data_IF_078656064152
#
_entry.id   IF_078656064152
#
_cell.length_a   1.000
_cell.length_b   1.000
_cell.length_c   1.000
_cell.angle_alpha   90.00
_cell.angle_beta   90.00
_cell.angle_gamma   90.00
#
_symmetry.space_group_name_H-M   'P 1'
#
loop_
_entity.id
_entity.type
_entity.pdbx_description
1 polymer ?
#
# COMPACT_ATOMS: atom_id res chain seq x y z
N UNK A 1 19.59 41.82 -5.25
CA UNK A 1 19.80 40.35 -4.85
C UNK A 1 18.66 39.38 -5.26
N UNK A 2 18.55 39.00 -6.01
CA UNK A 2 17.09 37.90 -6.04
C UNK A 2 17.12 37.37 -5.12
N UNK A 3 16.25 36.95 -4.48
CA UNK A 3 15.31 36.40 -3.53
C UNK A 3 15.33 34.88 -4.53
N UNK A 4 15.83 33.24 -4.40
CA UNK A 4 15.62 32.72 -4.94
C UNK A 4 13.80 32.11 -4.50
N UNK A 5 13.00 31.91 -6.10
CA UNK A 5 11.75 32.12 -5.75
C UNK A 5 11.16 31.12 -4.27
N UNK A 6 10.88 31.60 -3.19
CA UNK A 6 10.93 30.86 -1.95
C UNK A 6 9.84 30.17 -1.84
N UNK A 7 10.27 29.69 -1.26
CA UNK A 7 9.21 28.53 -0.11
C UNK A 7 7.91 29.28 0.54
N UNK A 8 9.42 30.38 0.86
CA UNK A 8 7.64 31.44 1.66
C UNK A 8 7.14 32.22 1.12
N UNK A 9 7.17 31.92 -0.39
CA UNK A 9 5.81 32.63 -1.36
C UNK A 9 4.61 31.32 -1.44
N UNK A 10 4.64 30.13 -1.24
CA UNK A 10 4.08 28.98 -0.84
C UNK A 10 2.94 28.88 -0.18
N UNK A 11 3.31 30.13 1.10
CA UNK A 11 2.58 30.27 2.33
C UNK A 11 1.87 31.66 2.35
N UNK A 12 0.63 32.06 1.31
CA UNK A 12 0.06 33.57 1.35
C UNK A 12 -0.03 33.76 3.06
N UNK A 13 0.19 34.81 3.41
CA UNK A 13 -0.51 35.13 4.86
C UNK A 13 -1.65 36.21 5.13
N UNK A 14 -2.56 35.59 5.93
CA UNK A 14 -2.51 34.37 6.79
C UNK A 14 -2.26 33.25 6.43
N UNK A 15 -1.68 32.47 7.31
CA UNK A 15 -2.00 31.08 6.66
C UNK A 15 -3.24 30.56 6.42
N UNK A 16 -3.95 30.24 5.05
CA UNK A 16 -5.04 30.24 4.32
C UNK A 16 -5.05 28.52 4.02
N UNK A 17 -5.69 28.04 4.52
CA UNK A 17 -5.86 26.39 4.40
C UNK A 17 -7.43 26.48 3.82
N UNK A 18 -7.63 26.03 2.83
CA UNK A 18 -9.33 25.91 2.45
C UNK A 18 -9.95 24.85 3.45
N UNK A 19 -11.23 25.67 4.14
CA UNK A 19 -11.72 24.85 5.28
C UNK A 19 -12.31 23.68 5.18
N UNK A 20 -11.97 22.55 5.87
CA UNK A 20 -12.12 20.80 5.58
C UNK A 20 -13.76 21.02 6.67
N UNK A 21 -14.75 20.60 6.13
CA UNK A 21 -15.77 20.69 6.68
C UNK A 21 -15.12 19.28 7.65
N UNK A 22 -15.55 19.57 9.06
CA UNK A 22 -14.65 18.30 9.99
C UNK A 22 -15.60 17.48 9.88
N UNK A 23 -15.22 16.67 9.20
CA UNK A 23 -15.82 15.08 8.89
C UNK A 23 -16.24 14.57 9.76
N UNK A 24 -17.07 13.59 10.56
CA UNK A 24 -17.01 12.30 11.23
C UNK A 24 -15.61 11.82 11.17
N UNK A 25 -14.58 11.93 12.91
CA UNK A 25 -13.22 11.55 12.50
C UNK A 25 -13.22 10.26 11.63
N UNK A 26 -12.12 10.26 10.77
CA UNK A 26 -11.22 8.77 10.40
C UNK A 26 -11.46 7.56 11.51
N UNK A 27 -12.28 6.71 11.25
CA UNK A 27 -12.33 5.50 12.17
C UNK A 27 -10.88 5.05 12.08
N UNK A 28 -10.52 4.49 13.19
CA UNK A 28 -9.51 3.48 12.88
C UNK A 28 -9.70 1.70 12.87
N UNK A 29 -8.75 1.49 11.66
CA UNK A 29 -8.35 0.10 11.41
C UNK A 29 -8.72 -0.81 12.51
N UNK A 30 -10.09 -1.45 12.13
CA UNK A 30 -10.05 -2.47 13.17
C UNK A 30 -9.09 -4.03 12.79
N UNK A 31 -9.70 -5.40 13.56
CA UNK A 31 -9.04 -6.50 13.01
C UNK A 31 -10.41 -7.61 12.26
N UNK A 32 -11.06 -6.79 11.26
CA UNK A 32 -11.89 -7.31 10.16
C UNK A 32 -11.37 -7.88 9.30
N UNK A 33 -11.66 -9.58 9.30
CA UNK A 33 -11.51 -9.61 7.47
C UNK A 33 -12.09 -8.71 6.03
N UNK A 34 -10.75 -8.73 5.61
CA UNK A 34 -11.44 -8.23 4.18
C UNK A 34 -11.17 -9.20 2.89
N UNK A 35 -12.78 -9.19 2.72
CA UNK A 35 -13.06 -10.40 1.65
C UNK A 35 -13.26 -9.94 -0.11
N UNK A 36 -12.75 -10.50 -0.62
CA UNK A 36 -12.69 -9.91 -2.16
C UNK A 36 -13.35 -11.58 -2.73
N UNK A 37 -12.61 -11.20 -4.18
CA UNK A 37 -13.08 -12.67 -4.94
C UNK A 37 -11.78 -13.63 -4.77
N UNK A 38 -11.34 -13.20 -5.19
CA UNK A 38 -9.64 -13.78 -5.33
C UNK A 38 -9.30 -14.23 -4.06
N UNK A 39 -9.42 -13.00 -3.02
CA UNK A 39 -7.87 -13.26 -1.74
C UNK A 39 -9.09 -13.28 -0.48
N UNK A 40 -8.53 -13.38 0.78
CA UNK A 40 -9.32 -13.18 1.77
C UNK A 40 -7.88 -12.36 2.54
N UNK A 41 -7.88 -11.22 3.31
CA UNK A 41 -7.32 -10.46 4.03
C UNK A 41 -7.46 -11.10 5.00
N UNK A 42 -6.99 -11.60 5.96
CA UNK A 42 -7.46 -12.05 7.41
C UNK A 42 -6.31 -11.31 8.57
N UNK A 43 -6.70 -10.65 9.33
CA UNK A 43 -5.68 -10.20 10.91
C UNK A 43 -5.46 -11.23 11.08
N UNK A 44 -3.59 -10.97 11.12
CA UNK A 44 -2.38 -11.91 10.97
C UNK A 44 -2.85 -12.84 12.34
N UNK A 45 -2.90 -14.05 12.54
CA UNK A 45 -2.61 -14.98 13.44
C UNK A 45 -1.36 -15.89 13.74
N UNK A 46 -0.45 -16.10 14.41
CA UNK A 46 0.70 -16.52 14.60
C UNK A 46 0.54 -18.45 14.38
N UNK A 47 -0.43 -19.06 14.68
CA UNK A 47 -0.69 -20.10 15.29
C UNK A 47 -1.17 -20.64 13.54
N UNK A 48 -2.17 -19.71 13.00
CA UNK A 48 -2.71 -20.45 11.76
C UNK A 48 -1.25 -19.85 10.46
N UNK A 49 -0.94 -18.88 10.31
CA UNK A 49 -0.02 -18.14 9.07
C UNK A 49 0.87 -18.33 9.23
N UNK A 50 1.98 -18.48 10.76
CA UNK A 50 3.31 -18.20 10.54
C UNK A 50 4.03 -19.70 9.44
N UNK A 51 3.81 -20.77 10.04
CA UNK A 51 4.36 -21.91 8.54
C UNK A 51 4.27 -21.75 7.43
N UNK A 52 2.70 -20.93 6.51
CA UNK A 52 2.43 -20.54 4.87
C UNK A 52 3.15 -19.69 5.15
N UNK A 53 2.85 -18.60 5.43
CA UNK A 53 3.92 -17.12 5.53
C UNK A 53 5.65 -17.61 5.11
N UNK A 54 6.07 -18.54 6.28
CA UNK A 54 7.27 -18.54 6.48
C UNK A 54 7.88 -19.33 4.68
N UNK A 55 6.69 -20.71 4.75
CA UNK A 55 7.70 -21.18 3.47
C UNK A 55 7.07 -20.23 1.91
N UNK A 56 5.98 -19.84 1.62
CA UNK A 56 5.95 -18.47 0.27
C UNK A 56 6.96 -17.41 1.04
N UNK A 57 7.79 -17.13 1.68
CA UNK A 57 8.64 -15.75 1.82
C UNK A 57 10.24 -16.92 1.73
N UNK A 58 10.19 -17.77 1.98
CA UNK A 58 11.40 -18.31 1.86
C UNK A 58 12.41 -19.48 0.93
N UNK A 59 10.63 -20.28 0.52
CA UNK A 59 11.46 -21.69 -0.23
C UNK A 59 12.16 -21.30 -1.47
N UNK A 60 12.66 -20.26 -2.12
CA UNK A 60 13.32 -20.11 -3.43
C UNK A 60 13.70 -19.04 -3.49
N UNK A 61 14.60 -18.62 -4.35
CA UNK A 61 15.64 -17.42 -4.27
C UNK A 61 14.71 -16.28 -4.81
N UNK A 62 14.11 -16.18 -5.64
CA UNK A 62 12.90 -14.99 -5.92
C UNK A 62 11.62 -15.13 -4.64
N UNK A 63 11.83 -15.84 -3.84
CA UNK A 63 10.69 -15.31 -2.69
C UNK A 63 12.16 -14.76 -1.15
N UNK A 64 13.35 -15.39 -1.12
CA UNK A 64 14.33 -14.60 -0.28
C UNK A 64 14.26 -13.13 -1.04
N UNK A 65 13.91 -12.75 -2.21
CA UNK A 65 14.17 -11.35 -2.84
C UNK A 65 13.58 -10.70 -2.16
N UNK A 66 11.81 -10.96 -1.91
CA UNK A 66 11.51 -9.93 -1.63
C UNK A 66 11.56 -9.64 -0.04
N UNK A 67 12.75 -9.86 0.65
CA UNK A 67 13.03 -8.93 1.72
C UNK A 67 14.17 -8.25 1.90
N UNK A 68 14.39 -7.78 -0.03
CA UNK A 68 15.54 -6.61 0.07
C UNK A 68 15.65 -5.50 0.00
N UNK A 69 13.71 -5.24 0.33
CA UNK A 69 13.78 -3.87 0.66
C UNK A 69 12.79 -3.41 1.92
N UNK A 70 12.69 -5.18 2.42
CA UNK A 70 11.70 -4.55 4.24
C UNK A 70 12.47 -4.80 5.29
N UNK A 71 12.45 -3.81 5.92
CA UNK A 71 13.18 -3.55 6.92
C UNK A 71 13.61 -4.69 8.30
N UNK A 72 13.20 -5.31 7.81
CA UNK A 72 13.35 -7.27 8.59
C UNK A 72 13.26 -8.29 7.96
N UNK A 73 13.73 -9.84 8.25
CA UNK A 73 13.54 -10.78 7.26
C UNK A 73 15.42 -10.56 6.70
N UNK A 74 15.19 -11.67 5.94
CA UNK A 74 14.90 -13.13 5.86
C UNK A 74 15.12 -13.70 7.45
N UNK A 75 14.34 -14.91 7.73
CA UNK A 75 14.45 -15.32 8.46
C UNK A 75 15.21 -16.36 8.67
N UNK A 76 15.90 -16.87 9.59
CA UNK A 76 16.68 -18.36 9.65
C UNK A 76 15.84 -19.59 9.58
N UNK A 77 14.69 -19.59 10.71
CA UNK A 77 13.77 -20.88 10.58
C UNK A 77 12.13 -19.95 11.28
N UNK A 78 11.56 -21.21 10.52
CA UNK A 78 9.88 -20.87 10.61
C UNK A 78 9.67 -20.75 12.24
N UNK A 79 10.41 -20.96 13.46
CA UNK A 79 10.11 -20.55 15.02
C UNK A 79 10.89 -18.88 14.80
N UNK A 80 11.50 -18.81 14.40
CA UNK A 80 12.74 -17.16 14.72
C UNK A 80 11.17 -16.43 14.00
N UNK A 81 10.48 -16.95 13.12
CA UNK A 81 9.37 -16.06 11.97
C UNK A 81 8.21 -15.85 12.77
N UNK A 82 7.64 -16.81 13.83
CA UNK A 82 6.66 -17.51 14.37
C UNK A 82 6.58 -16.35 15.75
N UNK A 83 7.85 -15.81 16.01
CA UNK A 83 8.00 -14.89 17.07
C UNK A 83 7.69 -13.71 16.59
N UNK A 84 7.61 -13.47 15.73
CA UNK A 84 7.94 -12.19 15.02
C UNK A 84 6.35 -11.87 14.44
N UNK A 85 5.53 -12.59 13.76
CA UNK A 85 3.90 -13.47 13.94
C UNK A 85 3.19 -12.77 15.11
N UNK A 86 3.94 -13.20 16.49
CA UNK A 86 3.06 -13.25 17.19
C UNK A 86 3.30 -11.70 17.89
N UNK A 87 4.31 -11.07 17.71
CA UNK A 87 4.21 -9.48 17.75
C UNK A 87 3.72 -8.58 16.93
N UNK A 88 3.50 -9.03 15.52
CA UNK A 88 2.80 -8.27 14.26
C UNK A 88 1.47 -8.29 14.88
N UNK A 89 0.81 -9.95 15.55
CA UNK A 89 -0.66 -10.25 15.73
C UNK A 89 -0.70 -9.62 16.83
N UNK A 90 0.07 -8.70 17.66
CA UNK A 90 -0.58 -8.57 18.69
C UNK A 90 -0.65 -6.82 18.84
N UNK A 91 0.07 -6.30 17.90
CA UNK A 91 0.24 -4.44 16.99
C UNK A 91 -1.15 -4.25 17.12
N UNK A 92 -1.27 -2.83 17.37
CA UNK A 92 -2.78 -2.46 17.43
C UNK A 92 -1.92 -0.82 16.10
N UNK A 93 -1.17 -0.75 15.58
CA UNK A 93 -0.53 0.00 14.90
C UNK A 93 1.03 -0.46 14.53
N UNK A 94 1.62 -1.14 13.37
CA UNK A 94 0.88 -1.47 12.50
C UNK A 94 -0.17 -2.50 12.73
N UNK A 95 -1.63 -2.60 11.63
CA UNK A 95 -2.80 -3.51 12.17
C UNK A 95 -2.19 -4.24 10.65
N UNK A 96 -1.66 -5.76 10.79
CA UNK A 96 -1.47 -6.65 10.21
C UNK A 96 -1.96 -7.36 9.69
N UNK A 97 -2.35 -7.89 8.04
CA UNK A 97 -3.06 -8.87 7.31
C UNK A 97 -2.10 -9.66 6.88
N UNK A 98 -2.88 -11.38 6.84
CA UNK A 98 -1.91 -12.31 6.16
C UNK A 98 -3.33 -12.28 4.34
N UNK A 99 -2.70 -12.12 3.74
CA UNK A 99 -3.56 -12.09 2.56
C UNK A 99 -3.41 -13.88 1.90
N UNK A 100 -4.77 -14.43 1.79
CA UNK A 100 -4.92 -15.68 1.93
C UNK A 100 -5.75 -15.68 0.60
N UNK A 101 -5.03 -17.09 -0.32
CA UNK A 101 -5.63 -16.77 -1.64
C UNK A 101 -6.73 -18.20 -1.96
N UNK A 102 -7.92 -17.77 -2.09
CA UNK A 102 -9.50 -18.54 -2.13
C UNK A 102 -9.12 -19.51 -2.99
N UNK A 103 -7.97 -19.76 -3.73
CA UNK A 103 -7.84 -21.01 -4.71
C UNK A 103 -7.07 -22.01 -4.00
N UNK A 104 -6.45 -21.25 -3.51
CA UNK A 104 -5.55 -22.49 -2.23
C UNK A 104 -5.78 -22.92 -1.05
N UNK A 105 -6.00 -21.74 -0.91
CA UNK A 105 -6.74 -21.64 0.99
C UNK A 105 -5.66 -21.38 1.94
N UNK A 106 -4.57 -20.70 1.25
CA UNK A 106 -3.36 -20.33 1.72
C UNK A 106 -3.17 -19.04 1.72
N UNK A 107 -2.23 -18.72 2.85
CA UNK A 107 -1.35 -17.34 3.20
C UNK A 107 -0.41 -17.37 2.31
N UNK A 108 0.18 -16.35 1.24
CA UNK A 108 0.52 -15.93 0.25
C UNK A 108 1.15 -14.64 0.05
N UNK A 109 0.87 -13.77 1.15
CA UNK A 109 1.27 -12.72 1.09
C UNK A 109 1.05 -12.03 2.26
N UNK A 110 1.68 -10.80 2.54
CA UNK A 110 1.09 -9.91 3.85
C UNK A 110 1.13 -8.16 3.44
N UNK A 111 0.20 -7.68 4.37
CA UNK A 111 0.34 -6.40 4.20
C UNK A 111 -0.19 -5.63 5.44
N UNK A 112 -0.06 -4.30 5.38
CA UNK A 112 -1.06 -3.72 7.10
C UNK A 112 -1.12 -2.24 6.77
N UNK A 113 -2.21 -1.74 7.73
CA UNK A 113 -2.26 -0.32 7.74
C UNK A 113 -1.34 -0.10 8.72
N UNK A 114 -0.57 0.79 8.65
CA UNK A 114 0.35 1.86 9.62
C UNK A 114 0.09 3.51 9.57
N UNK A 115 0.80 4.36 10.69
CA UNK A 115 0.75 5.16 10.92
C UNK A 115 -0.68 6.26 10.83
N UNK A 116 -1.79 4.79 11.79
CA UNK A 116 -3.20 4.88 11.65
C UNK A 116 -3.29 6.72 12.38
N UNK A 117 -3.26 7.85 11.79
CA UNK A 117 -3.94 8.68 12.30
C UNK A 117 -5.29 9.42 12.20
N UNK A 118 -6.62 9.15 12.85
CA UNK A 118 -7.56 9.41 12.57
C UNK A 118 -7.96 10.62 12.63
N UNK A 119 -7.72 11.59 13.67
CA UNK A 119 -7.58 12.82 13.82
C UNK A 119 -7.22 13.49 12.33
N UNK A 120 -6.43 13.43 11.25
CA UNK A 120 -6.19 13.81 10.79
C UNK A 120 -6.55 13.27 9.46
N UNK A 121 -7.21 11.80 9.12
CA UNK A 121 -7.92 10.95 8.59
C UNK A 121 -6.81 10.53 7.52
N UNK A 122 -5.19 10.37 7.87
CA UNK A 122 -4.56 9.92 7.07
C UNK A 122 -4.23 8.33 7.33
N UNK A 123 -3.80 7.58 6.87
CA UNK A 123 -3.44 6.44 6.92
C UNK A 123 -2.08 6.13 6.00
N UNK A 124 -1.80 5.26 5.76
CA UNK A 124 -0.45 4.45 4.96
C UNK A 124 -0.75 2.74 5.12
N UNK A 125 -0.92 2.00 3.55
CA UNK A 125 -0.53 0.68 3.19
C UNK A 125 1.16 0.87 3.37
N UNK A 126 1.36 -0.39 4.31
CA UNK A 126 2.72 -0.64 4.03
C UNK A 126 3.35 -2.05 4.43
N UNK A 127 4.61 -2.60 4.92
CA UNK A 127 5.00 -3.80 5.36
C UNK A 127 4.60 -4.75 4.05
N UNK A 128 4.20 -4.52 2.79
CA UNK A 128 3.77 -5.28 1.59
C UNK A 128 4.66 -6.05 1.41
N UNK A 129 4.27 -7.47 1.21
CA UNK A 129 5.32 -8.25 0.29
C UNK A 129 4.34 -8.95 0.11
N UNK A 130 4.91 -9.83 -0.96
CA UNK A 130 3.21 -11.12 -2.05
C UNK A 130 4.32 -12.28 -2.47
N UNK A 131 4.20 -13.26 -2.07
CA UNK A 131 5.07 -14.74 -2.41
C UNK A 131 4.74 -14.98 -3.77
N UNK A 132 5.99 -14.96 -4.78
CA UNK A 132 6.02 -15.31 -6.15
C UNK A 132 5.06 -15.52 -7.37
N UNK A 133 4.52 -16.41 -6.12
CA UNK A 133 3.16 -16.81 -7.27
C UNK A 133 1.95 -15.53 -6.99
N UNK A 134 2.31 -14.80 -5.63
CA UNK A 134 0.72 -14.20 -6.11
C UNK A 134 0.97 -12.54 -6.93
N UNK A 135 2.71 -12.57 -7.16
CA UNK A 135 2.89 -11.36 -7.46
C UNK A 135 2.39 -11.11 -9.28
N UNK A 136 1.79 -9.74 -9.81
CA UNK A 136 1.64 -9.88 -10.66
C UNK A 136 0.11 -10.34 -10.99
N UNK A 137 -0.63 -11.01 -10.10
CA UNK A 137 -1.65 -11.40 -10.48
C UNK A 137 -2.78 -10.47 -10.06
N UNK A 138 -4.22 -10.74 -10.74
CA UNK A 138 -5.16 -10.22 -10.00
C UNK A 138 -5.65 -10.13 -8.90
N UNK A 139 -5.42 -12.04 -7.92
CA UNK A 139 -5.35 -11.40 -6.63
C UNK A 139 -4.60 -10.71 -6.05
N UNK A 140 -3.19 -10.12 -6.51
CA UNK A 140 -2.02 -9.06 -6.08
C UNK A 140 -3.03 -8.02 -5.52
N UNK A 141 -3.65 -7.45 -6.92
CA UNK A 141 -4.28 -6.00 -6.79
C UNK A 141 -5.39 -6.02 -6.40
N UNK A 142 -6.39 -6.94 -6.19
CA UNK A 142 -7.30 -7.44 -5.31
C UNK A 142 -7.30 -7.10 -3.50
N UNK A 143 -5.87 -7.52 -3.69
CA UNK A 143 -5.49 -7.31 -2.26
C UNK A 143 -5.64 -5.97 -1.57
N UNK A 144 -4.73 -5.43 -2.56
CA UNK A 144 -4.81 -3.64 -2.21
C UNK A 144 -5.75 -3.35 -2.36
N UNK A 145 -6.81 -3.41 -3.40
CA UNK A 145 -7.57 -2.67 -3.88
C UNK A 145 -9.30 -2.65 -2.81
N UNK A 146 -9.08 -4.08 -1.59
CA UNK A 146 -9.63 -4.27 -0.11
C UNK A 146 -9.63 -3.44 0.67
N UNK A 147 -7.94 -3.43 0.39
CA UNK A 147 -7.58 -2.22 1.25
C UNK A 147 -7.80 -0.57 1.07
N UNK A 148 -8.02 -0.23 -0.07
CA UNK A 148 -8.19 1.24 -0.26
C UNK A 148 -9.38 1.35 -0.20
N UNK A 149 -10.68 0.54 -0.55
CA UNK A 149 -11.44 1.03 -0.49
C UNK A 149 -11.95 0.90 1.05
N UNK A 150 -11.48 -0.18 2.16
CA UNK A 150 -12.26 -0.08 3.35
C UNK A 150 -11.24 1.17 4.11
N UNK A 151 -10.26 1.74 3.89
CA UNK A 151 -10.17 3.01 4.48
C UNK A 151 -10.75 4.66 3.66
N UNK A 152 -10.77 4.42 2.59
CA UNK A 152 -11.71 5.40 2.03
C UNK A 152 -13.39 5.27 2.20
N UNK A 153 -13.40 4.01 1.93
CA UNK A 153 -15.06 4.18 2.38
C UNK A 153 -15.63 3.39 3.15
N UNK A 154 -14.96 2.88 3.90
CA UNK A 154 -15.83 2.53 5.41
C UNK A 154 -14.58 3.03 6.26
N UNK A 155 -13.85 3.87 6.08
CA UNK A 155 -13.11 4.08 7.52
C UNK A 155 -13.20 6.10 7.24
N UNK A 156 -13.52 6.41 6.18
CA UNK A 156 -13.49 7.66 5.79
C UNK A 156 -12.34 8.52 6.09
N UNK A 157 -11.02 8.10 5.44
CA UNK A 157 -9.53 8.59 5.42
C UNK A 157 -9.88 9.35 4.44
N UNK A 158 -9.07 10.42 4.46
CA UNK A 158 -9.01 11.02 3.21
C UNK A 158 -7.71 11.09 2.79
N UNK A 159 -6.50 10.58 3.08
CA UNK A 159 -5.43 10.37 2.62
C UNK A 159 -5.12 8.96 3.09
N UNK A 160 -4.51 8.30 1.73
CA UNK A 160 -3.82 6.99 1.69
C UNK A 160 -2.52 7.49 1.53
N UNK A 161 -0.93 6.77 2.11
CA UNK A 161 0.03 6.72 1.88
C UNK A 161 0.65 5.69 1.55
N UNK A 162 1.76 6.07 0.91
CA UNK A 162 2.42 4.83 0.20
C UNK A 162 4.20 5.10 0.26
N UNK A 163 5.07 4.66 1.31
CA UNK A 163 6.31 4.83 1.31
C UNK A 163 7.20 3.53 0.92
N UNK A 164 8.10 3.87 -0.08
CA UNK A 164 9.10 2.62 -0.11
C UNK A 164 10.55 3.12 -0.75
N UNK A 165 11.72 2.27 -0.51
CA UNK A 165 12.96 2.58 -0.74
C UNK A 165 13.02 3.31 -2.22
N UNK A 166 13.61 4.42 -2.56
CA UNK A 166 13.53 5.30 -3.88
C UNK A 166 14.15 4.38 -4.83
N UNK A 167 14.76 3.47 -4.35
CA UNK A 167 15.69 2.31 -5.54
C UNK A 167 14.83 1.11 -5.40
N UNK A 168 13.53 1.13 -4.60
CA UNK A 168 12.45 0.04 -4.48
C UNK A 168 11.82 -0.01 -6.22
N UNK A 169 12.74 -0.09 -7.47
CA UNK A 169 11.54 0.34 -8.51
C UNK A 169 10.39 -0.29 -8.85
N UNK A 170 10.53 -1.85 -8.09
CA UNK A 170 8.65 -2.48 -8.03
C UNK A 170 7.68 -2.28 -7.48
N UNK A 171 8.65 -1.62 -6.24
CA UNK A 171 7.29 -0.58 -5.25
C UNK A 171 6.71 0.46 -5.75
N UNK A 172 7.66 1.60 -6.42
CA UNK A 172 7.39 2.37 -7.24
C UNK A 172 6.17 2.17 -8.20
N UNK A 173 6.43 1.74 -8.93
CA UNK A 173 5.47 0.86 -10.34
C UNK A 173 3.99 0.43 -10.05
N UNK A 174 4.22 -0.23 -8.93
CA UNK A 174 2.89 -0.92 -8.03
C UNK A 174 2.22 0.48 -7.60
N UNK A 175 3.18 1.54 -7.26
CA UNK A 175 2.11 2.43 -6.33
C UNK A 175 1.72 3.47 -7.46
N UNK A 176 2.20 3.69 -8.84
CA UNK A 176 1.92 4.19 -9.48
C UNK A 176 0.44 3.93 -10.17
N UNK A 177 0.96 2.18 -10.25
CA UNK A 177 -0.31 1.19 -11.07
C UNK A 177 -1.57 1.08 -10.47
N UNK A 178 -1.39 1.84 -9.57
CA UNK A 178 -2.73 1.28 -8.35
C UNK A 178 -3.02 3.22 -8.05
N UNK A 179 -2.71 4.05 -8.82
CA UNK A 179 -3.43 5.25 -8.44
C UNK A 179 -2.82 6.12 -7.84
N UNK A 180 -1.86 5.96 -6.95
CA UNK A 180 -0.65 6.95 -6.19
C UNK A 180 -0.25 8.17 -6.71
N UNK A 181 -0.11 8.78 -6.43
CA UNK A 181 0.62 9.98 -6.96
C UNK A 181 2.12 10.29 -6.56
N UNK A 182 2.93 10.44 -7.19
CA UNK A 182 4.40 10.77 -6.48
C UNK A 182 4.52 12.24 -5.68
N UNK A 183 4.65 12.35 -4.41
CA UNK A 183 5.14 14.02 -3.84
C UNK A 183 6.43 14.02 -3.72
N UNK A 184 7.34 13.12 -3.86
CA UNK A 184 8.96 13.86 -3.28
C UNK A 184 9.75 12.44 -3.04
N UNK A 185 10.88 12.89 -2.53
CA UNK A 185 11.92 11.83 -1.68
C UNK A 185 12.60 12.34 -0.87
N UNK A 186 12.25 11.99 0.00
CA UNK A 186 12.75 12.23 1.25
C UNK A 186 14.72 12.06 1.34
N UNK A 187 15.59 12.03 1.04
CA UNK A 187 17.03 12.29 1.45
C UNK A 187 17.59 11.99 2.74
N UNK A 188 18.01 10.86 2.85
CA UNK A 188 18.97 10.26 3.76
C UNK A 188 18.03 10.16 4.86
N UNK A 189 16.51 9.55 4.44
CA UNK A 189 15.84 9.39 5.60
C UNK A 189 15.90 8.56 6.75
N UNK A 190 16.44 7.36 6.27
CA UNK A 190 16.23 6.14 7.58
C UNK A 190 17.84 5.38 7.13
N UNK A 191 17.95 5.04 8.32
CA UNK A 191 19.11 3.75 8.14
C UNK A 191 18.98 2.41 7.72
N UNK A 192 18.92 1.73 7.08
CA UNK A 192 17.86 0.50 6.72
C UNK A 192 19.42 -0.72 6.61
N UNK A 193 19.14 -1.74 6.79
CA UNK A 193 20.24 -2.93 7.43
C UNK A 193 21.78 -2.40 6.75
N UNK A 194 22.33 -1.34 7.83
CA UNK A 194 23.25 -0.48 7.80
C UNK A 194 23.20 0.54 6.69
N UNK A 195 22.73 0.74 6.05
CA UNK A 195 22.83 1.58 4.41
C UNK A 195 21.52 3.06 4.71
N UNK A 196 22.15 3.72 3.80
CA UNK A 196 21.46 4.58 3.56
C UNK A 196 20.09 4.30 2.67
N UNK A 197 18.82 4.85 3.40
CA UNK A 197 18.12 4.55 2.37
C UNK A 197 17.16 6.26 2.36
N UNK A 198 16.71 6.09 1.24
CA UNK A 198 16.14 7.64 0.50
C UNK A 198 14.62 7.14 0.37
N UNK A 199 14.06 7.96 0.81
CA UNK A 199 12.32 7.63 0.67
C UNK A 199 11.73 7.57 -0.05
N UNK A 200 10.97 7.32 -1.52
CA UNK A 200 10.14 8.04 -2.07
C UNK A 200 8.28 7.55 -1.94
N UNK A 201 7.93 9.00 -1.99
CA UNK A 201 6.44 8.96 -1.06
C UNK A 201 5.38 9.61 -2.23
N UNK A 202 4.23 8.81 -1.88
CA UNK A 202 3.28 8.40 -2.55
C UNK A 202 1.79 9.04 -2.04
N UNK A 203 0.96 9.32 -2.45
CA UNK A 203 -0.33 8.95 -1.86
C UNK A 203 -1.51 8.94 -2.96
N UNK A 204 -2.85 8.80 -2.79
CA UNK A 204 -4.44 8.70 -2.87
C UNK A 204 -5.02 9.38 -1.90
N UNK A 205 -5.62 10.77 -2.59
CA UNK A 205 -6.66 11.43 -1.86
C UNK A 205 -7.94 10.86 -2.02
N UNK A 206 -8.96 11.56 -1.09
CA UNK A 206 -10.45 11.43 -0.67
C UNK A 206 -10.91 11.57 -2.16
N UNK A 207 -10.79 12.85 -2.32
CA UNK A 207 -10.81 13.70 -3.88
C UNK A 207 -10.44 12.98 -4.95
N UNK A 208 -9.45 11.86 -5.16
CA UNK A 208 -9.41 10.97 -6.23
C UNK A 208 -9.80 9.74 -6.14
N UNK A 209 -10.06 9.30 -4.92
CA UNK A 209 -10.68 7.98 -4.98
C UNK A 209 -11.97 7.20 -5.78
N UNK A 210 -12.97 8.48 -5.95
CA UNK A 210 -13.70 7.88 -6.58
C UNK A 210 -13.35 7.41 -7.77
N UNK A 211 -12.74 8.00 -8.81
CA UNK A 211 -11.96 7.99 -10.26
C UNK A 211 -11.17 6.58 -10.21
N UNK A 212 -10.22 6.31 -9.29
CA UNK A 212 -9.47 5.67 -8.91
C UNK A 212 -10.33 3.93 -8.45
N UNK A 213 -11.00 4.01 -8.03
CA UNK A 213 -11.65 2.97 -7.48
C UNK A 213 -12.48 2.50 -8.44
N UNK A 214 -12.80 3.11 -9.69
CA UNK A 214 -13.62 2.95 -10.72
C UNK A 214 -12.83 2.31 -11.37
N UNK A 215 -11.79 2.93 -11.95
CA UNK A 215 -10.61 2.27 -12.99
C UNK A 215 -10.06 0.99 -12.47
N UNK A 216 -9.69 0.44 -11.03
CA UNK A 216 -9.67 -0.58 -10.42
C UNK A 216 -10.63 -1.76 -10.72
N UNK A 217 -11.84 -1.15 -10.23
CA UNK A 217 -12.71 -2.14 -10.16
C UNK A 217 -13.29 -2.56 -11.43
N UNK A 218 -13.45 -1.80 -12.78
CA UNK A 218 -13.48 -2.01 -14.25
C UNK A 218 -12.02 -2.98 -14.23
N UNK A 219 -10.99 -2.97 -14.22
CA UNK A 219 -9.60 -3.83 -14.38
C UNK A 219 -10.50 -5.11 -13.49
N UNK A 220 -10.25 -5.30 -12.38
CA UNK A 220 -10.61 -6.19 -11.43
C UNK A 220 -12.16 -7.11 -12.33
N UNK A 221 -12.69 -6.32 -13.29
CA UNK A 221 -14.17 -7.23 -13.82
C UNK A 221 -13.69 -8.33 -14.50
N UNK A 222 -14.49 -9.54 -14.38
CA UNK A 222 -14.13 -10.30 -14.98
C UNK A 222 -13.92 -10.40 -16.04
N UNK A 223 -14.77 -9.71 -17.33
CA UNK A 223 -14.75 -9.49 -18.64
C UNK A 223 -13.02 -9.07 -19.06
N UNK A 224 -12.51 -8.24 -18.27
CA UNK A 224 -11.15 -8.03 -18.30
C UNK A 224 -10.21 -9.08 -18.37
N UNK A 225 -10.11 -10.62 -17.88
CA UNK A 225 -9.50 -11.42 -18.32
C UNK A 225 -9.72 -12.28 -19.19
N UNK A 226 -8.75 -13.10 -20.11
CA UNK A 226 -8.89 -14.10 -20.82
C UNK A 226 -8.77 -15.55 -20.05
N UNK A 227 -9.09 -16.35 -20.44
CA UNK A 227 -9.57 -18.04 -20.33
C UNK A 227 -8.06 -18.36 -19.67
N UNK A 228 -7.11 -18.00 -19.45
CA UNK A 228 -5.15 -18.23 -19.02
C UNK A 228 -5.41 -16.98 -17.95
N UNK A 229 -6.31 -16.54 -17.64
CA UNK A 229 -5.99 -15.41 -16.12
C UNK A 229 -5.14 -14.01 -16.73
N UNK A 230 -5.22 -13.67 -17.91
CA UNK A 230 -3.80 -12.36 -18.38
C UNK A 230 -5.21 -11.51 -18.32
N UNK A 231 -4.55 -10.72 -17.69
CA UNK A 231 -5.95 -8.93 -18.06
C UNK A 231 -5.91 -8.64 -19.66
N UNK A 232 -6.87 -8.09 -20.31
CA UNK A 232 -7.23 -7.91 -21.40
C UNK A 232 -6.16 -6.36 -22.00
N UNK A 233 -6.57 -5.63 -20.60
CA UNK A 233 -6.38 -4.23 -20.68
C UNK A 233 -5.13 -3.91 -19.76
N UNK A 234 -4.46 -2.39 -19.61
CA UNK A 234 -3.17 -2.50 -18.56
C UNK A 234 -4.01 -1.23 -17.76
N UNK A 235 -4.06 -2.36 -16.24
CA UNK A 235 -4.04 -1.00 -15.53
C UNK A 235 -3.31 0.13 -15.25
N UNK A 236 -1.86 0.20 -15.80
CA UNK A 236 -1.28 1.45 -15.15
C UNK A 236 -1.85 2.44 -16.51
N UNK A 237 -2.24 1.65 -17.91
CA UNK A 237 -2.64 2.20 -18.88
C UNK A 237 -3.61 3.51 -18.54
N UNK A 238 -5.14 2.50 -17.92
CA UNK A 238 -6.19 3.31 -17.80
C UNK A 238 -5.99 4.02 -17.11
N UNK A 239 -4.99 4.20 -15.59
CA UNK A 239 -4.70 4.79 -14.28
C UNK A 239 -4.29 6.29 -14.85
N UNK A 240 -2.96 6.24 -16.05
CA UNK A 240 -2.80 7.48 -16.98
C UNK A 240 -3.98 8.18 -17.64
N UNK A 241 -4.89 7.80 -18.05
CA UNK A 241 -6.37 8.58 -18.43
C UNK A 241 -7.04 9.27 -17.75
N UNK A 242 -6.73 9.43 -15.71
CA UNK A 242 -7.23 10.11 -15.36
C UNK A 242 -7.84 11.71 -15.26
N UNK A 243 -8.80 11.83 -15.12
CA UNK A 243 -9.33 13.33 -15.40
C UNK A 243 -8.82 14.53 -14.42
N UNK A 244 -8.89 13.52 -13.04
CA UNK A 244 -8.85 14.12 -12.05
C UNK A 244 -7.91 15.39 -12.08
N UNK A 245 -8.14 16.80 -11.27
CA UNK A 245 -7.34 18.04 -11.80
C UNK A 245 -6.26 17.86 -11.37
N UNK A 246 -4.58 18.06 -11.50
CA UNK A 246 -3.60 17.79 -10.98
C UNK A 246 -3.79 18.80 -9.60
N UNK A 247 -2.65 18.03 -8.86
CA UNK A 247 -2.22 19.02 -7.49
C UNK A 247 -1.81 19.91 -8.12
N UNK A 248 -1.47 20.80 -7.02
CA UNK A 248 -1.23 22.26 -6.98
C UNK A 248 0.51 21.94 -7.25
N UNK A 249 0.94 21.15 -6.49
CA UNK A 249 2.74 20.68 -6.65
C UNK A 249 3.08 20.51 -8.74
N UNK A 250 2.11 19.85 -9.12
CA UNK A 250 2.15 19.24 -10.62
C UNK A 250 2.42 20.36 -11.15
N UNK A 251 2.61 21.94 -10.90
CA UNK A 251 3.05 22.90 -11.75
C UNK A 251 4.01 23.78 -10.93
N UNK A 252 5.07 23.34 -10.40
CA UNK A 252 5.75 23.71 -9.81
C UNK A 252 7.04 22.96 -10.51
N UNK A 253 7.39 23.03 -11.30
CA UNK A 253 8.49 22.60 -12.78
C UNK A 253 8.60 23.65 -13.47
#
# INVERSE_FOLDING_TARGET
>A
MHKPAGYEDIFPRPLSGHSVSLPPTALLPSRAELVGREVVLEPQNALLHAEQLYIAGHESPEALAIWDYLTYGPWPNVDAYKEVLRSQSASTDPIFYAICSKQSGRACGQASFLDNNAQHGVTEIGHIWFAPELQRTRAATEALFLMLSHAFDDLNYRRMQWRCNSLNQKSRTAARRLGFRFEGVFYNHLIFKGKNRDTAWYSILDTEWPEVRSIIEHWLGHDNFDATGSSLTSLAQNMQTRTNPKRNSDDLN
#
